data_IF_185802489061
#
_entry.id   IF_185802489061
#
_cell.length_a   1.000
_cell.length_b   1.000
_cell.length_c   1.000
_cell.angle_alpha   90.00
_cell.angle_beta   90.00
_cell.angle_gamma   90.00
#
_symmetry.space_group_name_H-M   'P 1'
#
loop_
_entity.id
_entity.type
_entity.pdbx_description
1 polymer ?
#
# COMPACT_ATOMS: atom_id res chain seq x y z
N UNK A 1 -62.68 7.95 21.40
CA UNK A 1 -61.58 9.14 20.67
C UNK A 1 -60.00 8.88 21.30
N UNK A 2 -60.01 8.87 22.72
CA UNK A 2 -58.62 8.80 23.07
C UNK A 2 -57.59 7.22 22.91
N UNK A 3 -58.27 6.72 22.41
CA UNK A 3 -57.38 5.27 21.88
C UNK A 3 -56.43 5.88 20.18
N UNK A 4 -57.02 6.57 19.23
CA UNK A 4 -56.63 6.50 18.46
C UNK A 4 -55.46 7.61 18.37
N UNK A 5 -55.70 8.46 19.13
CA UNK A 5 -54.87 9.82 19.63
C UNK A 5 -53.40 9.51 20.24
N UNK A 6 -52.92 8.19 21.11
CA UNK A 6 -52.05 7.51 21.70
C UNK A 6 -51.37 6.26 20.40
N UNK A 7 -51.99 5.90 19.49
CA UNK A 7 -51.39 5.33 18.05
C UNK A 7 -50.77 6.38 17.56
N UNK A 8 -51.44 7.44 17.15
CA UNK A 8 -50.96 8.60 16.48
C UNK A 8 -49.70 9.48 16.75
N UNK A 9 -49.40 9.21 18.20
CA UNK A 9 -47.89 10.01 18.89
C UNK A 9 -46.86 8.68 19.05
N UNK A 10 -47.08 7.19 19.33
CA UNK A 10 -46.49 6.55 18.78
C UNK A 10 -45.56 6.46 17.86
N UNK A 11 -46.26 6.41 16.39
CA UNK A 11 -45.99 5.97 15.12
C UNK A 11 -44.97 7.33 14.66
N UNK A 12 -45.58 8.75 15.34
CA UNK A 12 -44.31 10.30 15.31
C UNK A 12 -42.94 9.73 16.39
N UNK A 13 -43.14 9.04 17.05
CA UNK A 13 -42.04 8.87 18.11
C UNK A 13 -41.06 8.28 17.43
N UNK A 14 -42.00 7.04 16.71
CA UNK A 14 -41.10 5.42 16.35
C UNK A 14 -40.35 6.68 14.75
N UNK A 15 -40.80 7.14 14.01
CA UNK A 15 -40.20 7.64 12.97
C UNK A 15 -39.01 9.07 12.74
N UNK A 16 -39.16 9.82 14.32
CA UNK A 16 -38.12 10.67 14.67
C UNK A 16 -36.76 9.74 14.81
N UNK A 17 -37.07 8.40 15.74
CA UNK A 17 -36.44 7.21 16.05
C UNK A 17 -35.59 7.10 14.62
N UNK A 18 -36.36 6.73 13.93
CA UNK A 18 -35.68 5.94 12.35
C UNK A 18 -34.84 7.38 11.96
N UNK A 19 -35.09 8.56 12.02
CA UNK A 19 -35.12 9.51 11.27
C UNK A 19 -33.44 9.74 11.76
N UNK A 20 -33.28 9.90 13.14
CA UNK A 20 -32.46 9.81 13.97
C UNK A 20 -31.27 9.38 14.04
N UNK A 21 -31.40 7.57 13.98
CA UNK A 21 -30.68 6.83 14.01
C UNK A 21 -30.08 6.67 12.48
N UNK A 22 -30.69 7.19 11.15
CA UNK A 22 -30.49 7.13 9.81
C UNK A 22 -29.18 8.35 9.48
N UNK A 23 -29.65 9.08 10.38
CA UNK A 23 -28.55 10.24 10.45
C UNK A 23 -27.60 10.12 10.97
N UNK A 24 -27.52 9.52 12.40
CA UNK A 24 -26.19 8.39 13.03
C UNK A 24 -25.64 7.85 12.39
N UNK A 25 -26.48 6.87 11.61
CA UNK A 25 -25.80 6.10 10.58
C UNK A 25 -24.87 6.97 9.24
N UNK A 26 -25.49 7.77 8.89
CA UNK A 26 -24.62 8.79 8.33
C UNK A 26 -23.57 9.57 8.57
N UNK A 27 -23.41 10.21 9.90
CA UNK A 27 -22.47 10.92 9.82
C UNK A 27 -21.30 9.91 10.28
N UNK A 28 -21.26 8.61 11.07
CA UNK A 28 -20.44 7.46 11.07
C UNK A 28 -19.80 7.21 9.71
N UNK A 29 -20.70 7.38 8.60
CA UNK A 29 -20.00 7.07 7.42
C UNK A 29 -19.16 7.76 6.74
N UNK A 30 -19.07 9.43 7.17
CA UNK A 30 -18.69 10.30 6.74
C UNK A 30 -16.66 10.45 7.36
N UNK A 31 -16.49 9.78 8.24
CA UNK A 31 -15.51 9.95 9.61
C UNK A 31 -14.50 8.61 8.90
N UNK A 32 -14.46 8.11 8.77
CA UNK A 32 -13.14 7.82 7.96
C UNK A 32 -12.70 7.86 6.36
N UNK A 33 -11.53 8.89 6.33
CA UNK A 33 -11.21 8.55 5.09
C UNK A 33 -10.24 7.18 5.16
N UNK A 34 -11.00 6.79 4.25
CA UNK A 34 -10.50 4.77 4.58
C UNK A 34 -9.24 5.20 3.59
N UNK A 35 -8.10 4.99 4.08
CA UNK A 35 -7.01 4.11 3.06
C UNK A 35 -7.53 3.47 2.11
N UNK A 36 -7.95 3.12 0.76
CA UNK A 36 -8.81 2.85 0.10
C UNK A 36 -7.06 2.07 -0.56
N UNK A 37 -7.09 0.54 -0.31
CA UNK A 37 -6.08 0.13 -1.18
C UNK A 37 -6.25 -1.28 -2.29
N UNK A 38 -5.52 -1.10 -3.01
CA UNK A 38 -6.08 -2.14 -4.52
C UNK A 38 -5.09 -2.84 -4.36
N UNK A 39 -5.25 -4.30 -4.36
CA UNK A 39 -3.54 -5.56 -4.96
C UNK A 39 -4.30 -6.21 -6.07
N UNK A 40 -3.59 -6.76 -6.79
CA UNK A 40 -4.02 -7.56 -7.86
C UNK A 40 -2.54 -8.29 -8.15
N UNK A 41 -2.71 -9.68 -8.11
CA UNK A 41 -1.39 -10.43 -7.96
C UNK A 41 -1.87 -11.63 -9.30
N UNK A 42 -1.14 -11.52 -10.59
CA UNK A 42 -1.23 -12.68 -10.93
C UNK A 42 -0.65 -14.55 -10.08
N UNK A 43 -1.42 -15.03 -10.53
CA UNK A 43 -1.31 -16.38 -9.54
C UNK A 43 -0.48 -17.28 -10.19
N UNK A 44 -0.69 -17.23 -11.37
CA UNK A 44 0.15 -18.16 -12.33
C UNK A 44 0.96 -17.86 -12.70
N UNK A 45 1.83 -16.88 -12.62
CA UNK A 45 3.35 -16.78 -12.26
C UNK A 45 3.60 -16.99 -11.30
N UNK A 46 5.03 -17.63 -11.90
CA UNK A 46 6.12 -18.52 -10.85
C UNK A 46 7.04 -16.91 -10.52
N UNK A 47 6.71 -16.30 -9.13
CA UNK A 47 7.73 -15.30 -8.95
C UNK A 47 9.45 -15.88 -8.86
N UNK A 48 9.50 -16.57 -8.69
CA UNK A 48 11.05 -17.48 -9.10
C UNK A 48 11.96 -17.15 -10.03
N UNK A 49 11.51 -16.74 -10.64
CA UNK A 49 11.95 -16.64 -12.04
C UNK A 49 12.50 -14.68 -11.93
N UNK A 50 11.78 -14.52 -11.20
CA UNK A 50 11.52 -12.83 -11.22
C UNK A 50 13.87 -12.56 -10.84
N UNK A 51 14.55 -12.37 -11.32
CA UNK A 51 16.36 -12.53 -10.84
C UNK A 51 16.41 -11.57 -11.32
N UNK A 52 16.42 -10.47 -12.28
CA UNK A 52 17.06 -9.39 -12.48
C UNK A 52 15.33 -8.80 -12.59
N UNK A 53 15.77 -7.32 -11.88
CA UNK A 53 14.62 -6.79 -11.77
C UNK A 53 15.04 -5.23 -12.67
N UNK A 54 14.19 -4.58 -13.10
CA UNK A 54 14.76 -3.25 -13.90
C UNK A 54 13.39 -2.34 -13.36
N UNK A 55 14.13 -1.10 -12.62
CA UNK A 55 13.25 -0.40 -12.11
C UNK A 55 13.51 0.94 -13.01
N UNK A 56 12.36 1.61 -13.24
CA UNK A 56 12.04 2.52 -14.19
C UNK A 56 12.22 3.81 -13.06
N UNK A 57 12.01 5.05 -13.65
CA UNK A 57 11.82 6.27 -12.72
C UNK A 57 10.49 6.32 -12.47
N UNK A 58 10.09 6.71 -11.26
CA UNK A 58 9.16 7.61 -10.59
C UNK A 58 8.33 8.35 -11.95
N UNK A 59 6.97 8.56 -12.55
CA UNK A 59 6.45 9.21 -12.81
C UNK A 59 5.47 10.26 -11.61
N UNK A 60 6.00 11.15 -11.73
CA UNK A 60 5.99 12.28 -10.95
C UNK A 60 5.34 12.93 -11.53
N UNK A 61 4.96 13.37 -12.96
CA UNK A 61 3.82 14.38 -14.08
C UNK A 61 2.59 14.91 -13.26
N UNK A 62 2.36 14.16 -12.42
CA UNK A 62 1.23 15.06 -11.37
C UNK A 62 0.92 15.24 -9.90
N UNK A 63 2.70 15.39 -9.75
CA UNK A 63 3.05 16.14 -8.22
C UNK A 63 2.90 17.39 -8.74
N UNK A 64 3.29 18.20 -7.78
CA UNK A 64 3.40 19.82 -8.37
C UNK A 64 4.48 20.08 -9.08
N UNK A 65 4.57 21.50 -9.41
CA UNK A 65 5.90 21.63 -9.68
C UNK A 65 7.01 22.17 -9.14
N UNK A 66 7.47 21.03 -8.04
CA UNK A 66 8.24 21.68 -6.72
C UNK A 66 9.63 20.56 -7.42
N UNK A 67 10.94 21.18 -8.15
CA UNK A 67 11.51 20.02 -8.43
C UNK A 67 12.08 19.43 -6.97
N UNK A 68 12.04 20.09 -5.47
CA UNK A 68 12.23 19.41 -4.72
C UNK A 68 11.84 18.12 -4.24
N UNK A 69 10.23 18.02 -3.95
CA UNK A 69 8.99 17.46 -3.58
C UNK A 69 9.36 16.19 -4.89
N UNK A 70 9.55 16.47 -5.84
CA UNK A 70 10.13 15.14 -6.79
C UNK A 70 11.12 14.55 -6.62
N UNK A 71 12.35 15.23 -6.69
CA UNK A 71 13.31 14.48 -6.08
C UNK A 71 13.43 13.69 -5.20
N UNK A 72 12.65 14.16 -3.50
CA UNK A 72 12.53 13.42 -2.90
C UNK A 72 11.69 12.62 -2.58
N UNK A 73 10.73 12.72 -3.77
CA UNK A 73 9.95 11.17 -3.91
C UNK A 73 10.61 10.26 -4.51
N UNK A 74 11.28 10.36 -5.44
CA UNK A 74 12.30 10.02 -6.32
C UNK A 74 13.17 9.11 -5.30
N UNK A 75 13.72 9.62 -4.79
CA UNK A 75 14.53 9.21 -3.36
C UNK A 75 14.49 8.21 -2.41
N UNK A 76 13.13 8.49 -1.76
CA UNK A 76 12.37 7.71 -1.09
C UNK A 76 11.91 6.06 -2.12
N UNK A 77 11.16 6.29 -3.17
CA UNK A 77 11.17 5.22 -4.08
C UNK A 77 12.28 4.49 -4.37
N UNK A 78 13.55 5.14 -4.57
CA UNK A 78 14.55 4.31 -5.23
C UNK A 78 15.21 3.31 -4.15
N UNK A 79 14.79 4.36 -2.81
CA UNK A 79 15.66 4.02 -1.53
C UNK A 79 14.74 2.21 -1.35
N UNK A 80 13.33 2.51 -1.22
CA UNK A 80 12.84 1.62 -0.74
C UNK A 80 12.71 0.26 -1.47
N UNK A 81 12.97 0.76 -2.98
CA UNK A 81 13.15 -0.91 -3.77
C UNK A 81 14.43 -1.40 -3.25
N UNK A 82 15.68 -0.40 -3.28
CA UNK A 82 17.10 -1.09 -3.12
C UNK A 82 17.26 -1.75 -1.62
N UNK A 83 16.61 -1.42 -0.62
CA UNK A 83 16.43 -2.04 0.86
C UNK A 83 15.84 -3.39 0.50
N UNK A 84 14.99 -3.36 -0.42
CA UNK A 84 13.98 -4.95 -0.35
C UNK A 84 14.47 -5.71 -1.27
N UNK A 85 14.71 -5.04 -2.60
CA UNK A 85 15.49 -6.07 -3.43
C UNK A 85 16.75 -5.96 -4.31
N UNK A 86 17.54 -5.07 -3.82
CA UNK A 86 18.50 -4.62 -3.46
C UNK A 86 19.53 -5.41 -4.37
N UNK A 87 19.86 -6.64 -4.04
CA UNK A 87 20.98 -7.40 -5.16
C UNK A 87 20.10 -8.18 -6.41
N UNK A 88 18.83 -7.60 -7.43
CA UNK A 88 18.45 -7.66 -7.93
C UNK A 88 18.00 -6.66 -8.73
N UNK A 89 18.29 -5.49 -8.40
CA UNK A 89 17.87 -4.39 -9.59
C UNK A 89 19.36 -4.03 -10.36
N UNK A 90 18.22 -3.68 -11.44
CA UNK A 90 19.40 -3.50 -12.42
C UNK A 90 18.43 -1.88 -12.80
N UNK A 91 19.41 -0.86 -12.59
CA UNK A 91 18.98 0.89 -12.59
C UNK A 91 19.00 1.01 -14.64
N UNK A 92 18.23 1.99 -14.77
CA UNK A 92 17.90 2.91 -15.85
C UNK A 92 19.62 2.77 -16.73
N UNK A 93 20.34 3.11 -15.85
CA UNK A 93 22.24 3.45 -16.40
C UNK A 93 22.69 2.13 -16.57
N UNK A 94 22.50 1.50 -15.97
CA UNK A 94 23.10 -0.29 -16.32
C UNK A 94 22.18 -1.01 -17.50
N UNK A 95 21.25 -0.55 -17.27
CA UNK A 95 20.36 -1.28 -18.79
C UNK A 95 20.78 -0.73 -19.67
N UNK A 96 20.78 0.98 -19.97
CA UNK A 96 21.36 1.91 -20.98
C UNK A 96 22.92 0.81 -21.71
N UNK A 97 23.75 0.94 -20.30
CA UNK A 97 24.90 0.58 -20.77
C UNK A 97 24.78 -1.02 -21.30
N UNK A 98 23.77 -2.08 -20.64
CA UNK A 98 23.65 -3.36 -20.96
C UNK A 98 23.11 -3.27 -22.75
N UNK A 99 22.48 -2.55 -23.14
CA UNK A 99 21.40 -2.62 -24.57
C UNK A 99 22.70 -1.55 -25.35
N UNK A 100 23.13 -0.79 -24.82
CA UNK A 100 24.54 -0.05 -26.10
C UNK A 100 25.54 -0.73 -26.25
N UNK A 101 25.45 -1.92 -25.51
CA UNK A 101 26.51 -2.78 -26.17
C UNK A 101 25.88 -3.83 -27.48
N UNK A 102 24.82 -3.78 -27.25
CA UNK A 102 23.86 -5.11 -28.01
C UNK A 102 23.39 -4.29 -29.46
N UNK A 103 22.92 -3.07 -29.30
CA UNK A 103 21.67 -2.19 -30.02
C UNK A 103 22.27 -1.07 -30.84
N UNK A 104 23.29 -1.13 -31.57
CA UNK A 104 24.64 -0.63 -32.27
C UNK A 104 23.84 1.61 -32.26
N UNK A 105 23.31 1.21 -30.88
CA UNK A 105 22.92 3.18 -30.54
C UNK A 105 23.62 3.20 -29.37
N UNK A 106 23.71 4.31 -28.88
CA UNK A 106 24.57 4.90 -27.51
C UNK A 106 23.12 5.70 -27.12
N UNK A 107 22.76 4.44 -26.29
CA UNK A 107 21.40 4.39 -25.17
C UNK A 107 21.44 5.32 -23.91
N UNK A 108 22.81 4.89 -23.43
CA UNK A 108 23.84 6.23 -22.20
C UNK A 108 24.02 7.65 -22.88
N UNK A 109 23.82 7.69 -23.44
CA UNK A 109 23.89 9.33 -24.34
C UNK A 109 22.55 9.91 -24.64
N UNK A 110 22.07 8.85 -24.98
CA UNK A 110 20.61 9.04 -25.33
C UNK A 110 19.66 9.80 -23.68
N UNK A 111 19.56 8.90 -22.88
CA UNK A 111 19.35 8.57 -21.41
C UNK A 111 20.26 9.97 -20.95
N UNK A 112 20.83 10.60 -21.35
CA UNK A 112 21.19 11.93 -20.90
C UNK A 112 20.70 13.03 -21.31
N UNK A 113 20.48 12.97 -22.70
CA UNK A 113 19.92 13.66 -23.49
C UNK A 113 18.11 13.54 -24.07
N UNK A 114 18.01 12.35 -23.58
CA UNK A 114 16.48 12.62 -23.77
C UNK A 114 15.81 11.31 -23.21
N UNK A 115 15.74 11.48 -21.44
CA UNK A 115 15.73 10.58 -20.94
C UNK A 115 13.90 9.43 -21.06
N UNK A 116 13.01 9.94 -21.70
CA UNK A 116 11.66 9.44 -21.84
C UNK A 116 12.37 8.81 -23.18
N UNK A 117 12.61 9.08 -24.15
CA UNK A 117 13.05 8.34 -25.24
C UNK A 117 13.83 7.26 -24.64
N UNK A 118 15.00 7.47 -24.02
CA UNK A 118 15.53 6.19 -23.61
C UNK A 118 14.41 5.27 -22.94
N UNK A 119 13.93 5.33 -22.07
CA UNK A 119 13.55 5.12 -21.38
C UNK A 119 12.42 4.20 -22.30
N UNK A 120 11.60 4.75 -23.16
CA UNK A 120 11.01 4.22 -24.25
C UNK A 120 11.65 2.51 -25.03
N UNK A 121 13.23 3.55 -25.37
CA UNK A 121 13.91 2.03 -26.00
C UNK A 121 14.02 1.25 -24.80
N UNK A 122 14.61 1.59 -23.95
CA UNK A 122 15.20 0.12 -22.78
C UNK A 122 13.63 -0.61 -22.38
N UNK A 123 12.39 0.04 -22.60
CA UNK A 123 11.48 -0.83 -22.37
C UNK A 123 11.21 -1.39 -23.70
N UNK A 124 11.16 -1.33 -24.94
CA UNK A 124 10.95 -1.94 -26.09
C UNK A 124 11.89 -3.55 -26.01
N UNK A 125 13.29 -3.08 -25.55
CA UNK A 125 14.52 -4.37 -25.00
C UNK A 125 14.12 -5.35 -23.78
N UNK A 126 13.94 -4.73 -23.33
CA UNK A 126 13.47 -4.86 -21.50
C UNK A 126 13.90 -6.77 -21.56
N UNK A 127 13.43 -7.16 -21.81
CA UNK A 127 13.61 -9.11 -21.94
C UNK A 127 15.10 -9.06 -22.00
N UNK A 128 15.92 -8.27 -23.06
CA UNK A 128 17.20 -8.72 -22.81
C UNK A 128 18.10 -8.43 -21.80
N UNK A 129 17.50 -7.60 -20.99
CA UNK A 129 17.92 -7.34 -19.85
C UNK A 129 17.21 -7.61 -18.01
N UNK A 130 16.37 -7.64 -18.31
CA UNK A 130 15.48 -7.92 -16.79
C UNK A 130 14.50 -9.17 -17.20
N UNK A 131 14.14 -9.72 -16.22
CA UNK A 131 13.15 -10.77 -16.64
C UNK A 131 11.60 -10.33 -15.91
N UNK A 132 11.75 -9.34 -14.80
CA UNK A 132 10.41 -8.03 -14.89
C UNK A 132 11.12 -6.84 -14.71
N UNK A 133 9.72 -5.87 -14.77
CA UNK A 133 10.18 -4.28 -14.64
C UNK A 133 8.94 -4.13 -13.47
N UNK A 134 9.73 -2.75 -13.04
CA UNK A 134 9.12 -1.92 -12.39
C UNK A 134 8.81 -0.90 -12.73
N UNK A 135 7.03 -0.24 -12.38
CA UNK A 135 6.78 1.07 -12.99
C UNK A 135 6.29 1.68 -11.93
N UNK A 136 6.71 2.97 -10.72
CA UNK A 136 5.61 3.84 -9.85
C UNK A 136 5.28 5.02 -10.35
N UNK A 137 3.92 5.51 -10.43
CA UNK A 137 3.36 6.68 -10.86
C UNK A 137 2.82 7.21 -9.28
N UNK A 138 3.04 8.16 -9.63
CA UNK A 138 2.03 9.85 -8.70
C UNK A 138 0.86 9.97 -9.10
N UNK A 139 -0.41 9.22 -8.58
CA UNK A 139 -1.75 10.10 -9.43
C UNK A 139 -2.44 11.16 -8.77
N UNK A 140 -1.92 11.19 -7.32
CA UNK A 140 -2.34 12.63 -6.55
C UNK A 140 -0.86 12.82 -5.42
N UNK A 141 -0.70 14.23 -5.32
CA UNK A 141 0.07 14.50 -4.47
C UNK A 141 -0.71 15.86 -3.82
N UNK A 142 -1.03 16.12 -2.89
CA UNK A 142 -2.02 17.55 -2.31
C UNK A 142 -1.75 17.78 -0.83
N UNK A 143 -1.62 18.85 -1.07
CA UNK A 143 -2.12 19.65 0.52
C UNK A 143 -3.76 20.21 0.35
N UNK A 144 -4.29 20.48 1.18
CA UNK A 144 -5.60 21.23 0.54
C UNK A 144 -5.85 21.34 2.65
N UNK A 145 -6.79 22.30 2.85
CA UNK A 145 -7.29 22.77 4.24
C UNK A 145 -8.83 23.21 3.74
N UNK A 146 -9.41 23.22 5.64
CA UNK A 146 -10.86 23.89 5.37
C UNK A 146 -10.78 24.41 6.57
N UNK A 147 -11.80 25.56 6.73
CA UNK A 147 -12.08 26.39 8.11
C UNK A 147 -13.17 24.86 8.60
N UNK A 148 -12.84 24.72 9.62
CA UNK A 148 -13.84 23.60 10.31
C UNK A 148 -14.55 24.94 11.68
N UNK A 149 -15.87 24.90 11.21
CA UNK A 149 -16.53 26.08 11.98
C UNK A 149 -16.66 25.48 13.73
N UNK A 150 -16.99 26.52 14.32
CA UNK A 150 -16.92 26.35 15.79
C UNK A 150 -18.07 25.58 16.18
N UNK A 151 -18.10 24.71 17.00
CA UNK A 151 -19.06 24.10 17.32
C UNK A 151 -19.31 23.61 18.86
N UNK A 152 -20.13 23.75 19.50
CA UNK A 152 -20.56 22.85 20.68
C UNK A 152 -20.97 21.02 20.79
N UNK A 153 -19.97 20.71 21.71
CA UNK A 153 -20.51 19.12 21.54
C UNK A 153 -20.72 19.17 23.18
N UNK A 154 -21.72 18.06 23.70
CA UNK A 154 -21.81 17.66 24.82
C UNK A 154 -20.75 16.98 25.07
N UNK A 155 -19.87 16.53 25.82
CA UNK A 155 -19.44 15.68 26.62
C UNK A 155 -19.47 14.89 27.65
N UNK A 156 -19.46 13.86 28.27
CA UNK A 156 -19.60 13.16 29.30
C UNK A 156 -18.46 13.52 30.35
N UNK A 157 -18.21 13.84 31.26
CA UNK A 157 -17.42 13.68 32.19
C UNK A 157 -17.33 13.21 33.71
N UNK A 158 -16.43 12.29 33.81
CA UNK A 158 -16.43 12.10 34.89
C UNK A 158 -16.08 12.67 36.31
N UNK A 159 -16.90 13.11 37.22
CA UNK A 159 -16.85 13.68 38.47
C UNK A 159 -16.60 12.74 39.45
N UNK A 160 -15.45 13.17 40.95
CA UNK A 160 -15.78 12.26 41.98
C UNK A 160 -16.15 13.07 42.97
N UNK A 161 -16.79 12.81 44.00
CA UNK A 161 -17.22 13.28 45.29
C UNK A 161 -17.11 12.13 46.48
N UNK A 162 -16.44 12.99 47.46
CA UNK A 162 -16.31 11.98 48.92
C UNK A 162 -17.55 12.41 49.45
N UNK A 163 -18.27 10.85 49.69
CA UNK A 163 -19.35 10.43 50.67
C UNK A 163 -19.29 10.40 51.82
N UNK A 164 -20.09 10.20 52.81
CA UNK A 164 -19.59 9.57 54.36
C UNK A 164 -21.03 9.05 54.45
N UNK A 165 -20.80 7.42 54.65
CA UNK A 165 -22.24 7.06 55.29
C UNK A 165 -22.72 7.16 56.36
N UNK A 166 -23.48 6.50 57.24
CA UNK A 166 -24.09 6.71 58.40
C UNK A 166 -23.00 6.16 59.95
N UNK A 167 -21.98 5.57 59.59
CA UNK A 167 -21.20 5.01 60.18
C UNK A 167 -19.93 5.77 60.31
N UNK A 168 -19.96 7.30 59.29
CA UNK A 168 -18.99 8.30 59.26
C UNK A 168 -17.99 7.76 58.66
N UNK A 169 -17.70 6.07 58.00
CA UNK A 169 -16.98 6.29 57.10
C UNK A 169 -17.12 7.01 55.75
N UNK A 170 -16.23 7.29 54.87
CA UNK A 170 -15.92 8.06 54.20
C UNK A 170 -15.24 6.98 52.89
N UNK A 171 -16.21 7.25 51.56
CA UNK A 171 -15.82 6.73 50.38
C UNK A 171 -16.05 7.74 49.39
N UNK A 172 -15.21 7.06 48.03
CA UNK A 172 -15.29 7.97 46.81
C UNK A 172 -16.52 7.61 45.64
N UNK A 173 -17.41 8.32 45.24
CA UNK A 173 -18.87 8.19 44.06
C UNK A 173 -18.28 8.95 43.28
N UNK A 174 -17.82 7.69 41.88
CA UNK A 174 -18.24 8.11 40.56
C UNK A 174 -19.33 9.11 40.28
N UNK A 175 -19.34 10.08 39.76
CA UNK A 175 -20.90 10.07 38.79
C UNK A 175 -20.55 10.89 37.80
N UNK A 176 -21.26 10.84 36.63
CA UNK A 176 -21.26 11.66 35.02
C UNK A 176 -22.18 12.44 35.14
N UNK A 177 -21.50 14.12 34.25
CA UNK A 177 -22.17 14.82 34.21
C UNK A 177 -22.05 15.62 32.74
N UNK A 178 -22.81 15.62 31.81
CA UNK A 178 -23.29 16.23 30.62
C UNK A 178 -22.49 17.56 30.49
N UNK A 179 -21.86 17.67 29.79
CA UNK A 179 -21.57 19.26 30.20
C UNK A 179 -20.81 19.86 28.79
N UNK A 180 -21.45 21.04 28.24
CA UNK A 180 -21.65 21.56 26.72
C UNK A 180 -19.48 21.83 26.86
N UNK A 181 -18.82 21.68 25.67
CA UNK A 181 -17.72 22.24 25.33
C UNK A 181 -17.47 22.93 24.25
N UNK A 182 -17.03 24.09 23.82
CA UNK A 182 -16.93 24.78 23.13
C UNK A 182 -15.88 24.33 22.47
N UNK A 183 -15.62 24.33 20.94
CA UNK A 183 -14.64 24.15 20.06
C UNK A 183 -14.81 25.41 19.39
N UNK A 184 -13.31 26.22 19.27
CA UNK A 184 -13.60 27.10 18.27
C UNK A 184 -13.32 27.04 17.21
N UNK A 185 -13.36 27.94 15.89
CA UNK A 185 -13.23 27.57 14.68
C UNK A 185 -11.47 27.42 14.54
N UNK A 186 -11.15 26.22 13.44
CA UNK A 186 -10.17 26.21 13.50
C UNK A 186 -9.66 25.62 11.69
N UNK A 187 -8.51 26.08 11.27
CA UNK A 187 -8.33 25.50 10.23
C UNK A 187 -7.40 24.60 10.30
N UNK A 188 -8.05 23.33 9.62
CA UNK A 188 -7.54 22.15 9.23
C UNK A 188 -6.88 21.91 8.06
N UNK A 189 -6.01 20.97 8.04
CA UNK A 189 -5.28 21.01 7.12
C UNK A 189 -5.09 19.61 7.42
N UNK A 190 -4.91 18.92 5.80
CA UNK A 190 -5.25 17.66 5.19
C UNK A 190 -4.15 17.29 3.97
N UNK A 191 -3.63 16.05 4.18
CA UNK A 191 -2.10 15.75 3.24
C UNK A 191 -3.26 14.42 2.33
N UNK A 192 -3.16 14.66 1.08
CA UNK A 192 -3.53 13.61 0.19
C UNK A 192 -2.67 12.67 -0.88
N UNK A 193 -2.08 11.29 -0.88
CA UNK A 193 -1.64 10.94 -1.83
C UNK A 193 -2.18 9.67 -2.61
N UNK A 194 -2.27 9.76 -3.89
CA UNK A 194 -2.79 8.50 -4.89
C UNK A 194 -1.61 7.89 -5.42
N UNK A 195 -1.27 6.79 -5.43
CA UNK A 195 0.25 6.23 -6.15
C UNK A 195 -0.44 4.61 -6.65
N UNK A 196 0.33 4.48 -7.87
CA UNK A 196 0.14 3.06 -8.73
C UNK A 196 1.72 2.34 -8.51
N UNK A 197 1.47 1.74 -8.09
CA UNK A 197 2.96 0.56 -8.51
C UNK A 197 2.21 -0.90 -9.41
N UNK A 198 2.87 -0.86 -10.43
CA UNK A 198 3.33 -2.26 -11.60
C UNK A 198 4.42 -2.79 -12.07
N UNK A 199 4.43 -4.02 -11.35
CA UNK A 199 5.24 -5.01 -11.95
C UNK A 199 4.52 -5.61 -13.09
N UNK A 200 5.83 -5.99 -14.51
CA UNK A 200 5.42 -6.61 -15.38
C UNK A 200 6.23 -7.76 -15.85
N UNK A 201 5.64 -8.55 -16.31
CA UNK A 201 7.11 -9.59 -17.44
C UNK A 201 7.21 -8.71 -18.73
N UNK A 202 8.84 -9.10 -18.42
CA UNK A 202 9.66 -8.57 -19.67
C UNK A 202 9.72 -9.01 -20.89
N UNK A 203 9.43 -10.30 -21.23
CA UNK A 203 9.54 -11.15 -22.80
C UNK A 203 7.76 -10.31 -23.22
N UNK A 204 7.23 -10.97 -22.18
CA UNK A 204 5.24 -10.35 -22.75
C UNK A 204 4.68 -9.39 -22.26
N UNK A 205 5.10 -8.44 -21.27
CA UNK A 205 4.69 -7.32 -21.13
C UNK A 205 3.13 -7.22 -20.46
N UNK A 206 2.91 -8.89 -19.84
CA UNK A 206 1.85 -9.07 -18.99
C UNK A 206 2.09 -8.40 -17.63
N UNK A 207 0.95 -8.04 -16.95
CA UNK A 207 0.74 -7.29 -15.87
C UNK A 207 0.95 -8.74 -14.64
N UNK A 208 2.12 -8.54 -13.36
CA UNK A 208 2.47 -9.91 -12.97
C UNK A 208 1.55 -9.18 -11.18
N UNK A 209 2.12 -7.67 -11.03
CA UNK A 209 1.36 -7.25 -9.74
C UNK A 209 0.84 -5.79 -9.93
N UNK A 210 -0.41 -5.73 -9.29
CA UNK A 210 -0.03 -3.97 -9.38
C UNK A 210 -0.50 -3.79 -7.56
N UNK A 211 -0.44 -1.83 -7.70
CA UNK A 211 -1.06 -1.95 -6.32
C UNK A 211 -1.35 -0.07 -6.57
N UNK A 212 -2.54 -0.18 -6.31
CA UNK A 212 -3.18 1.40 -6.06
C UNK A 212 -3.67 1.39 -4.58
N UNK A 213 -2.90 2.81 -4.31
CA UNK A 213 -2.56 2.91 -2.63
C UNK A 213 -3.03 4.24 -2.50
N UNK A 214 -3.90 4.58 -2.02
CA UNK A 214 -5.00 6.05 -1.95
C UNK A 214 -4.75 6.23 -0.33
N UNK A 215 -4.64 7.65 0.16
CA UNK A 215 -4.41 7.35 1.59
C UNK A 215 -4.15 9.07 2.00
N UNK A 216 -5.30 9.85 2.87
CA UNK A 216 -5.20 10.59 3.19
C UNK A 216 -4.69 10.82 5.08
N UNK A 217 -4.39 12.17 4.98
CA UNK A 217 -4.19 12.41 6.72
C UNK A 217 -4.27 13.98 7.07
N UNK A 218 -4.79 13.86 8.40
CA UNK A 218 -4.72 15.21 8.91
C UNK A 218 -3.77 15.70 9.18
N UNK A 219 -3.19 17.24 8.61
CA UNK A 219 -2.01 17.69 9.03
C UNK A 219 -1.02 17.83 7.60
N UNK A 220 -0.16 18.89 7.63
CA UNK A 220 0.30 19.56 6.66
C UNK A 220 1.57 18.84 5.85
N UNK A 221 2.03 18.40 4.59
CA UNK A 221 2.78 17.82 4.30
C UNK A 221 3.44 16.80 4.90
N UNK A 222 2.18 15.63 4.86
CA UNK A 222 2.47 14.83 5.54
C UNK A 222 2.77 13.36 4.34
N UNK A 223 2.34 13.72 2.68
CA UNK A 223 3.09 12.95 1.77
C UNK A 223 4.23 12.37 1.54
N UNK A 224 5.44 12.51 1.96
CA UNK A 224 6.57 11.76 1.82
C UNK A 224 6.57 11.09 2.94
N UNK A 225 5.96 10.76 4.38
CA UNK A 225 6.08 10.17 5.38
C UNK A 225 4.69 9.03 5.17
N UNK A 226 3.67 9.11 4.37
CA UNK A 226 2.76 8.32 3.69
C UNK A 226 3.24 7.62 2.68
N UNK A 227 3.74 8.12 1.53
CA UNK A 227 4.60 7.92 0.40
C UNK A 227 5.74 6.74 0.56
N UNK A 228 6.43 6.79 1.47
CA UNK A 228 7.32 5.95 2.19
C UNK A 228 7.14 4.88 2.97
N UNK A 229 5.37 4.64 3.91
CA UNK A 229 5.02 3.83 3.70
C UNK A 229 4.19 3.02 2.54
N UNK A 230 3.94 3.13 2.10
CA UNK A 230 3.45 2.98 0.66
C UNK A 230 4.71 2.64 -0.27
N UNK A 231 5.70 2.65 -0.26
CA UNK A 231 6.64 2.15 -0.87
C UNK A 231 7.20 0.78 -0.25
N UNK A 232 7.48 0.99 1.06
CA UNK A 232 8.16 0.07 1.93
C UNK A 232 6.94 -1.17 2.11
N UNK A 233 5.70 -0.75 1.84
CA UNK A 233 5.23 -1.95 2.36
C UNK A 233 4.63 -2.57 0.81
N UNK A 234 4.94 -2.59 0.04
CA UNK A 234 4.81 -2.88 -2.01
C UNK A 234 5.50 -3.52 -2.00
N UNK A 235 6.74 -3.00 -1.63
CA UNK A 235 8.30 -3.76 -1.88
C UNK A 235 8.42 -5.22 -1.13
N UNK A 236 8.12 -4.93 0.20
CA UNK A 236 8.00 -6.12 0.98
C UNK A 236 6.79 -7.23 0.40
N UNK A 237 5.75 -6.89 0.00
CA UNK A 237 5.41 -8.02 -0.17
C UNK A 237 5.54 -8.60 -1.74
N UNK A 238 6.54 -7.65 -2.71
CA UNK A 238 6.82 -8.18 -3.57
C UNK A 238 8.18 -9.28 -3.16
N UNK A 239 9.02 -8.85 -2.46
CA UNK A 239 9.82 -9.30 -1.54
C UNK A 239 9.86 -10.49 -1.05
N UNK A 240 8.64 -10.73 -0.43
CA UNK A 240 7.96 -12.01 0.04
C UNK A 240 7.10 -12.47 -0.54
N UNK A 241 6.37 -12.49 -1.57
CA UNK A 241 6.34 -13.32 -3.48
C UNK A 241 7.32 -14.11 -3.85
N UNK A 242 8.65 -12.94 -4.06
CA UNK A 242 9.84 -13.78 -4.76
C UNK A 242 10.46 -14.58 -3.64
N UNK A 243 10.67 -14.63 -2.30
CA UNK A 243 11.35 -15.51 -1.44
C UNK A 243 10.43 -16.72 -1.08
N UNK A 244 9.01 -16.57 -1.47
CA UNK A 244 8.35 -18.17 -1.20
C UNK A 244 8.44 -18.69 -2.28
N UNK A 245 8.22 -18.48 -3.39
CA UNK A 245 8.31 -19.10 -4.91
C UNK A 245 9.73 -19.32 -4.88
N UNK A 246 10.55 -18.63 -4.71
CA UNK A 246 12.44 -19.39 -4.62
C UNK A 246 12.25 -20.98 -3.43
N UNK A 247 11.84 -20.46 -2.52
CA UNK A 247 11.65 -21.95 -1.33
C UNK A 247 10.68 -23.00 -2.01
N UNK A 248 9.49 -22.70 -2.62
CA UNK A 248 8.95 -23.51 -2.68
C UNK A 248 9.60 -24.17 -3.92
N UNK A 249 10.64 -23.66 -4.75
CA UNK A 249 11.01 -24.25 -5.98
C UNK A 249 12.37 -25.00 -5.72
N UNK A 250 13.05 -24.83 -4.83
CA UNK A 250 14.02 -25.46 -4.09
C UNK A 250 13.67 -26.53 -3.50
N UNK A 251 12.40 -26.73 -3.28
CA UNK A 251 11.82 -27.97 -2.02
C UNK A 251 11.39 -29.37 -3.33
N UNK A 252 10.60 -28.66 -4.30
CA UNK A 252 10.45 -29.54 -5.32
C UNK A 252 11.57 -30.08 -5.82
N UNK A 253 12.91 -29.21 -5.92
CA UNK A 253 14.05 -29.36 -6.78
C UNK A 253 14.79 -30.87 -5.93
N UNK A 254 14.56 -30.82 -4.92
CA UNK A 254 15.17 -31.87 -3.88
C UNK A 254 14.31 -33.02 -3.65
N UNK A 255 13.06 -32.93 -4.26
CA UNK A 255 12.25 -34.19 -4.04
C UNK A 255 12.08 -34.73 -5.20
N UNK A 256 12.87 -34.52 -6.68
CA UNK A 256 13.18 -35.65 -7.71
C UNK A 256 13.99 -36.16 -7.71
N UNK A 257 15.08 -35.99 -6.72
CA UNK A 257 16.65 -36.37 -6.34
C UNK A 257 16.62 -37.60 -5.80
N UNK A 258 15.07 -38.57 -5.44
CA UNK A 258 15.37 -39.83 -4.45
C UNK A 258 14.59 -40.75 -4.84
N UNK A 259 14.33 -41.12 -6.21
CA UNK A 259 14.26 -42.65 -6.37
C UNK A 259 14.72 -42.89 -8.09
N UNK A 260 15.78 -43.53 -7.57
CA UNK A 260 16.44 -44.61 -8.51
C UNK A 260 16.23 -45.97 -7.52
N UNK A 261 15.62 -46.65 -6.74
CA UNK A 261 16.03 -48.11 -6.65
C UNK A 261 15.51 -49.34 -7.51
N UNK A 262 16.82 -49.67 -8.71
CA UNK A 262 16.44 -50.54 -9.52
C UNK A 262 18.24 -50.60 -10.04
N UNK A 263 19.19 -50.98 -9.11
CA UNK A 263 20.11 -51.97 -9.51
C UNK A 263 20.22 -53.04 -8.84
N UNK A 264 19.46 -54.22 -9.07
CA UNK A 264 19.50 -55.27 -8.43
C UNK A 264 20.25 -56.20 -9.18
N UNK A 265 21.25 -56.21 -8.37
CA UNK A 265 22.62 -57.38 -8.79
C UNK A 265 21.91 -58.79 -9.48
N UNK A 266 22.44 -58.99 -10.56
CA UNK A 266 22.31 -60.70 -11.09
C UNK A 266 23.25 -60.85 -11.14
N UNK A 267 23.04 -62.20 -9.97
CA UNK A 267 24.20 -62.99 -9.64
C UNK A 267 24.43 -64.11 -10.79
N UNK A 268 26.08 -63.56 -11.21
CA UNK A 268 26.47 -64.23 -12.15
C UNK A 268 26.14 -66.05 -11.99
N UNK A 269 26.14 -67.17 -12.95
CA UNK A 269 25.93 -68.58 -13.06
C UNK A 269 26.98 -68.99 -13.76
N UNK A 270 28.02 -69.05 -12.87
CA UNK A 270 29.41 -70.08 -13.17
C UNK A 270 28.87 -71.24 -13.58
N UNK A 271 28.85 -71.88 -14.43
CA UNK A 271 29.32 -73.15 -15.15
C UNK A 271 30.22 -73.67 -15.88
N UNK A 272 31.25 -74.43 -15.74
CA UNK A 272 31.98 -75.23 -16.06
C UNK A 272 31.33 -76.49 -16.42
N UNK A 273 32.32 -77.47 -17.12
CA UNK A 273 33.80 -77.85 -17.41
C UNK A 273 33.57 -77.87 -19.08
#
# INVERSE_FOLDING_TARGET
MKKRMRLARLGRMAALFCLAALFCLCLCLCSTVAAAKRDWTDREYDFSQARRILLFDLDTAKMPDSPVDRRQAEDIFTRAVQNKLGGRLISLEEAAHLLGSQLDTDVTSLLSSDREKAAALIREHVQQVADVWIEGRVDTWEDDSFLQPAYTEWEQRAYTRILRDSEGKTYEETYYVTVPVYYPARQIWYSGIQVTFEVRDAASGRLLMAREDDRGREGSHQQDSMFKRICNSFYSDLAKKIRIAEKAAAEEGKGSGHDNPLRKDIPGKENSP
#
